data_IF_135104666112
#
_entry.id   IF_135104666112
#
_cell.length_a   1.000
_cell.length_b   1.000
_cell.length_c   1.000
_cell.angle_alpha   90.00
_cell.angle_beta   90.00
_cell.angle_gamma   90.00
#
_symmetry.space_group_name_H-M   'P 1'
#
loop_
_entity.id
_entity.type
_entity.pdbx_description
1 polymer ?
#
# COMPACT_ATOMS: atom_id res chain seq x y z
N UNK A 1 29.10 -8.06 13.93
CA UNK A 1 28.27 -8.23 14.81
C UNK A 1 26.69 -8.48 14.68
N UNK A 2 26.55 -9.67 14.47
CA UNK A 2 25.37 -10.29 14.20
C UNK A 2 24.02 -10.42 15.25
N UNK A 3 23.23 -9.40 15.26
CA UNK A 3 21.87 -8.89 15.87
C UNK A 3 21.02 -10.39 15.31
N UNK A 4 21.03 -10.71 16.44
CA UNK A 4 19.94 -12.46 16.18
C UNK A 4 18.40 -11.58 15.72
N UNK A 5 18.61 -12.30 14.42
CA UNK A 5 17.15 -11.67 13.65
C UNK A 5 15.84 -12.34 14.53
N UNK A 6 15.16 -11.39 15.56
CA UNK A 6 13.90 -11.39 16.09
C UNK A 6 13.06 -12.24 14.65
N UNK A 7 12.41 -13.24 14.65
CA UNK A 7 11.75 -13.72 13.55
C UNK A 7 9.99 -12.93 14.01
N UNK A 8 10.48 -11.50 13.06
CA UNK A 8 8.73 -10.91 12.96
C UNK A 8 8.10 -11.75 12.30
N UNK A 9 7.04 -11.58 13.56
CA UNK A 9 5.47 -12.22 12.97
C UNK A 9 4.88 -11.35 12.17
N UNK A 10 5.11 -10.06 11.67
CA UNK A 10 4.06 -9.23 11.12
C UNK A 10 5.24 -8.87 9.75
N UNK A 11 4.54 -8.90 8.44
CA UNK A 11 5.19 -8.07 7.13
C UNK A 11 5.54 -7.25 7.33
N UNK A 12 6.67 -6.69 6.34
CA UNK A 12 7.24 -5.64 6.47
C UNK A 12 6.40 -4.51 4.87
N UNK A 13 6.97 -3.80 4.50
CA UNK A 13 6.52 -2.73 3.88
C UNK A 13 6.89 -3.63 2.21
N UNK A 14 7.86 -4.03 1.97
CA UNK A 14 8.33 -4.94 1.23
C UNK A 14 7.37 -6.36 0.89
N UNK A 15 7.29 -7.04 2.43
CA UNK A 15 6.43 -7.71 2.01
C UNK A 15 5.01 -7.85 2.20
N UNK A 16 4.76 -6.73 2.12
CA UNK A 16 3.08 -6.40 2.50
C UNK A 16 2.83 -5.55 0.52
N UNK A 17 4.26 -5.16 -0.12
CA UNK A 17 3.66 -5.07 -1.36
C UNK A 17 3.74 -6.46 -1.73
N UNK A 18 4.34 -7.49 -1.77
CA UNK A 18 4.41 -8.70 -2.33
C UNK A 18 3.02 -9.09 -2.39
N UNK A 19 2.65 -8.70 -0.62
CA UNK A 19 1.26 -9.74 -0.51
C UNK A 19 0.23 -8.83 -1.82
N UNK A 20 -0.09 -7.76 -1.88
CA UNK A 20 -0.98 -7.07 -2.48
C UNK A 20 -0.68 -7.57 -4.14
N UNK A 21 0.89 -7.59 -4.61
CA UNK A 21 0.97 -8.06 -6.26
C UNK A 21 0.36 -9.34 -6.28
N UNK A 22 0.64 -10.10 -5.00
CA UNK A 22 -0.27 -11.61 -5.04
C UNK A 22 -1.38 -11.46 -5.39
N UNK A 23 -2.12 -10.86 -4.07
CA UNK A 23 -3.46 -10.23 -4.30
C UNK A 23 -4.06 -9.84 -5.48
N UNK A 24 -3.68 -9.40 -6.37
CA UNK A 24 -4.15 -8.56 -7.78
C UNK A 24 -4.50 -7.32 -7.09
N UNK A 25 -4.39 -6.72 -5.89
CA UNK A 25 -4.87 -5.31 -5.36
C UNK A 25 -3.79 -4.45 -5.72
N UNK A 26 -2.55 -4.50 -6.55
CA UNK A 26 -1.71 -3.73 -6.66
C UNK A 26 -1.44 -3.04 -7.99
N UNK A 27 -1.87 -2.24 -8.71
CA UNK A 27 -0.89 -1.54 -10.07
C UNK A 27 0.17 -1.33 -10.10
N UNK A 28 1.00 -1.47 -11.10
CA UNK A 28 2.69 -1.11 -10.81
C UNK A 28 2.97 -0.62 -12.25
N UNK A 29 3.37 0.98 -12.40
CA UNK A 29 2.99 1.49 -12.99
C UNK A 29 5.38 2.14 -12.97
N UNK A 30 5.87 2.09 -14.51
CA UNK A 30 6.99 2.01 -14.55
C UNK A 30 7.20 3.23 -15.40
N UNK A 31 5.84 3.65 -16.24
CA UNK A 31 6.39 4.56 -17.05
C UNK A 31 7.15 5.94 -16.27
N UNK A 32 7.27 6.94 -16.57
CA UNK A 32 7.73 8.38 -15.76
C UNK A 32 6.07 8.50 -15.42
N UNK A 33 6.07 9.04 -14.55
CA UNK A 33 5.00 10.00 -13.58
C UNK A 33 5.69 11.17 -13.03
N UNK A 34 4.58 12.15 -12.99
CA UNK A 34 4.85 13.56 -12.11
C UNK A 34 4.28 13.15 -10.49
N UNK A 35 4.64 13.65 -9.82
CA UNK A 35 4.45 13.32 -8.69
C UNK A 35 3.77 14.50 -8.11
N UNK A 36 3.90 15.57 -8.74
CA UNK A 36 3.39 17.09 -8.70
C UNK A 36 1.87 17.01 -9.21
N UNK A 37 2.10 16.54 -10.28
CA UNK A 37 0.42 16.60 -11.24
C UNK A 37 0.10 15.54 -12.08
N UNK A 38 0.67 14.43 -11.75
CA UNK A 38 0.23 13.59 -12.56
C UNK A 38 -0.07 12.41 -11.35
N UNK A 39 0.36 12.33 -10.23
CA UNK A 39 0.56 10.51 -9.69
C UNK A 39 -0.82 10.71 -8.77
N UNK A 40 -1.48 11.91 -8.09
CA UNK A 40 -2.15 11.74 -7.06
C UNK A 40 -3.11 12.05 -7.73
N UNK A 41 -3.76 12.69 -8.97
CA UNK A 41 -5.47 12.83 -9.87
C UNK A 41 -5.59 11.41 -10.36
N UNK A 42 -3.98 10.78 -11.24
CA UNK A 42 -4.78 9.67 -11.57
C UNK A 42 -5.03 8.36 -10.64
N UNK A 43 -4.59 8.19 -9.21
CA UNK A 43 -5.09 7.61 -8.50
C UNK A 43 -6.32 7.99 -7.63
N UNK A 44 -6.57 9.24 -7.85
CA UNK A 44 -7.69 9.94 -7.60
C UNK A 44 -9.28 9.43 -8.58
N UNK A 45 -8.99 9.43 -9.16
CA UNK A 45 -9.53 8.73 -10.42
C UNK A 45 -10.43 7.80 -9.92
N UNK A 46 -9.43 6.70 -9.44
CA UNK A 46 -10.58 5.39 -8.63
C UNK A 46 -11.63 5.49 -8.28
N UNK A 47 -11.89 6.71 -6.96
CA UNK A 47 -12.81 7.67 -6.17
C UNK A 47 -13.55 7.99 -6.46
N UNK A 48 -13.76 8.52 -8.26
CA UNK A 48 -14.39 9.31 -8.46
C UNK A 48 -14.70 9.34 -10.08
N UNK A 49 -14.27 8.12 -10.85
CA UNK A 49 -14.32 7.54 -11.83
C UNK A 49 -15.12 7.06 -11.89
N UNK A 50 -16.60 6.55 -10.85
CA UNK A 50 -16.73 5.00 -11.38
C UNK A 50 -16.74 3.72 -10.59
N UNK A 51 -15.33 3.48 -10.39
CA UNK A 51 -14.80 2.40 -10.02
C UNK A 51 -15.52 1.58 -8.72
N UNK A 52 -16.30 0.55 -8.68
CA UNK A 52 -16.26 0.25 -7.50
C UNK A 52 -15.60 0.38 -6.53
N UNK A 53 -15.36 0.45 -5.23
CA UNK A 53 -14.90 0.18 -3.49
C UNK A 53 -13.85 -0.83 -3.62
N UNK A 54 -14.80 -2.45 -4.15
CA UNK A 54 -13.81 -3.57 -4.19
C UNK A 54 -12.80 -3.87 -5.11
N UNK A 55 -13.25 -2.93 -6.19
CA UNK A 55 -12.11 -3.24 -7.51
C UNK A 55 -11.18 -2.25 -7.19
N UNK A 56 -11.21 -1.08 -6.22
CA UNK A 56 -10.10 -0.24 -6.22
C UNK A 56 -8.63 -0.50 -5.78
N UNK A 57 -7.88 -0.32 -5.86
CA UNK A 57 -6.44 -0.56 -5.96
C UNK A 57 -5.29 -0.04 -5.06
N UNK A 58 -4.01 -0.92 -4.63
CA UNK A 58 -3.42 0.13 -4.56
C UNK A 58 -2.16 0.48 -5.65
N UNK A 59 -1.45 1.43 -6.14
CA UNK A 59 -0.72 1.82 -7.07
C UNK A 59 0.94 2.15 -6.70
N UNK A 60 2.21 1.55 -6.99
CA UNK A 60 3.11 1.35 -7.04
C UNK A 60 3.81 2.11 -7.98
N UNK A 61 4.32 3.27 -8.16
CA UNK A 61 4.95 4.28 -9.18
C UNK A 61 6.43 3.78 -8.92
N UNK A 62 7.30 3.17 -10.33
CA UNK A 62 8.85 2.83 -9.65
C UNK A 62 9.63 3.92 -10.17
N UNK A 63 9.01 4.90 -10.78
CA UNK A 63 9.40 6.01 -12.08
C UNK A 63 9.33 7.31 -11.79
N UNK A 64 9.60 7.75 -10.68
CA UNK A 64 9.14 9.26 -10.13
C UNK A 64 9.77 10.04 -10.53
N UNK A 65 9.13 11.38 -11.21
CA UNK A 65 9.82 12.36 -11.50
C UNK A 65 9.06 13.89 -10.62
N UNK A 66 9.41 14.80 -10.96
CA UNK A 66 8.88 16.39 -10.78
C UNK A 66 8.54 17.41 -11.68
N UNK A 67 8.02 18.49 -11.39
CA UNK A 67 7.58 19.54 -12.03
C UNK A 67 9.11 19.87 -12.75
N UNK A 68 9.67 20.27 -11.96
CA UNK A 68 11.63 20.94 -12.06
C UNK A 68 12.54 19.66 -12.79
N UNK A 69 11.99 18.67 -13.55
CA UNK A 69 12.55 17.67 -14.25
C UNK A 69 13.35 16.62 -13.57
N UNK A 70 13.69 16.79 -11.76
CA UNK A 70 14.06 15.86 -10.88
C UNK A 70 13.33 14.13 -11.12
N UNK A 71 14.58 13.33 -11.68
CA UNK A 71 14.20 11.99 -11.30
C UNK A 71 14.57 12.02 -9.49
N UNK A 72 13.72 10.72 -9.31
CA UNK A 72 13.67 10.16 -7.94
C UNK A 72 13.79 8.46 -7.85
N UNK A 73 14.82 8.00 -7.00
CA UNK A 73 15.31 6.43 -7.55
C UNK A 73 14.68 5.86 -6.40
N UNK A 74 13.40 6.30 -5.75
CA UNK A 74 12.66 5.99 -4.80
C UNK A 74 11.58 5.71 -5.06
N UNK A 75 10.35 4.32 -5.15
CA UNK A 75 9.40 3.85 -5.77
C UNK A 75 8.62 4.88 -4.41
N UNK A 76 7.27 4.76 -5.04
CA UNK A 76 6.02 5.71 -4.08
C UNK A 76 5.27 4.56 -3.90
N UNK A 77 4.40 4.31 -2.90
CA UNK A 77 3.45 3.67 -2.86
C UNK A 77 2.16 4.10 -2.21
N UNK A 78 0.98 4.56 -3.47
CA UNK A 78 0.01 5.04 -2.69
C UNK A 78 -1.52 3.96 -3.14
N UNK A 79 -1.90 4.52 -1.82
CA UNK A 79 -3.46 3.55 -1.97
C UNK A 79 -2.97 2.09 -0.74
N UNK A 80 -1.84 1.94 -0.24
CA UNK A 80 -1.47 0.71 -0.05
C UNK A 80 -1.82 0.23 1.30
N UNK A 81 -1.98 0.98 2.10
CA UNK A 81 -2.46 0.55 3.42
C UNK A 81 -4.36 0.37 3.64
N UNK A 82 -4.97 1.69 2.89
CA UNK A 82 -6.45 1.37 2.71
C UNK A 82 -7.18 1.88 1.49
N UNK A 83 -6.88 1.19 0.09
CA UNK A 83 -7.21 1.81 -0.39
C UNK A 83 -8.40 1.13 -1.23
N UNK A 84 -8.96 0.09 0.22
CA UNK A 84 -10.48 -0.72 -0.31
C UNK A 84 -10.23 -1.54 1.16
N UNK A 85 -11.53 -2.06 1.26
CA UNK A 85 -11.75 -3.06 2.37
C UNK A 85 -10.17 -4.27 2.14
N UNK A 86 -10.32 -4.89 1.04
CA UNK A 86 -9.78 -6.28 0.81
C UNK A 86 -8.12 -5.51 1.77
N UNK A 87 -7.64 -4.55 0.92
CA UNK A 87 -5.97 -3.87 0.93
C UNK A 87 -6.14 -3.63 2.23
N UNK A 88 -7.10 -3.19 3.35
CA UNK A 88 -7.26 -3.26 4.52
C UNK A 88 -6.65 -4.38 5.29
N UNK A 89 -7.72 -5.54 5.33
CA UNK A 89 -7.30 -6.88 5.92
C UNK A 89 -6.86 -6.95 5.54
N UNK A 90 -5.66 -7.22 4.59
CA UNK A 90 -4.25 -7.84 3.90
C UNK A 90 -3.51 -7.12 4.91
N UNK A 91 -3.60 -5.66 4.96
CA UNK A 91 -2.60 -4.72 5.61
C UNK A 91 -2.51 -5.36 7.60
N UNK A 92 -4.28 -5.36 7.93
CA UNK A 92 -4.24 -5.33 9.22
C UNK A 92 -3.73 -7.10 9.49
N UNK A 93 -3.66 -8.22 8.82
CA UNK A 93 -3.43 -9.46 9.18
C UNK A 93 -4.31 -10.22 9.75
N UNK A 94 -6.08 -9.76 10.42
CA UNK A 94 -6.75 -10.66 10.97
C UNK A 94 -8.26 -9.98 10.26
N UNK A 95 -8.95 -11.08 10.65
CA UNK A 95 -10.57 -10.74 9.84
C UNK A 95 -10.82 -9.13 10.35
N UNK A 96 -11.28 -8.53 9.41
CA UNK A 96 -12.07 -7.38 9.91
C UNK A 96 -13.24 -7.25 10.73
N UNK A 97 -14.08 -8.55 10.80
CA UNK A 97 -15.00 -8.46 11.84
C UNK A 97 -14.65 -8.68 13.21
N UNK A 98 -13.15 -9.14 13.66
CA UNK A 98 -12.17 -9.20 14.88
C UNK A 98 -11.59 -7.38 15.29
N UNK A 99 -11.80 -6.28 14.51
CA UNK A 99 -10.91 -5.18 14.23
C UNK A 99 -10.68 -4.83 16.32
N UNK A 100 -11.87 -4.84 16.64
CA UNK A 100 -12.01 -4.03 17.59
C UNK A 100 -11.40 -4.97 19.11
N UNK A 101 -11.61 -6.76 18.82
CA UNK A 101 -10.98 -7.30 19.86
C UNK A 101 -9.20 -7.90 19.67
N UNK A 102 -9.11 -7.83 17.97
CA UNK A 102 -7.67 -7.42 17.95
C UNK A 102 -7.14 -6.26 18.68
N UNK A 103 -7.75 -5.20 18.51
CA UNK A 103 -6.88 -3.95 19.27
C UNK A 103 -6.66 -3.73 20.57
N UNK A 104 -8.07 -4.59 21.23
CA UNK A 104 -8.20 -4.55 22.56
C UNK A 104 -6.43 -5.45 23.18
N UNK A 105 -6.36 -6.55 22.63
CA UNK A 105 -5.73 -7.27 22.89
C UNK A 105 -4.19 -7.07 22.39
N UNK A 106 -3.93 -6.19 21.41
CA UNK A 106 -2.89 -5.96 21.02
C UNK A 106 -2.24 -4.94 22.26
N UNK A 107 -2.90 -3.73 22.55
CA UNK A 107 -3.04 -2.70 23.54
C UNK A 107 -2.54 -3.32 25.09
N UNK A 108 -3.34 -4.75 25.35
CA UNK A 108 -3.18 -5.42 26.34
C UNK A 108 -2.14 -5.83 26.62
N UNK A 109 -1.34 -6.63 25.30
CA UNK A 109 0.05 -7.47 24.96
C UNK A 109 0.93 -7.04 24.01
N UNK A 110 1.38 -6.26 24.15
CA UNK A 110 2.41 -5.27 23.08
C UNK A 110 3.77 -6.36 22.97
#
# INVERSE_FOLDING_TARGET
MDKAATTRQYRDLPEHIDALRDAGLLIEVDRPINKDTEMHPLVRWQYRGGVPEHDRKAWLFTNVTDAKGKKYDIPVLVGGLAGNRAIYQLGFGHDLATVNETWIDAIANP
#
